data_IF_527469941474
#
_entry.id   IF_527469941474
#
_cell.length_a   1.000
_cell.length_b   1.000
_cell.length_c   1.000
_cell.angle_alpha   90.00
_cell.angle_beta   90.00
_cell.angle_gamma   90.00
#
_symmetry.space_group_name_H-M   'P 1'
#
loop_
_entity.id
_entity.type
_entity.pdbx_description
1 polymer ?
#
# COMPACT_ATOMS: atom_id res chain seq x y z
N UNK A 1 -8.64 -12.56 -9.37
CA UNK A 1 -8.56 -10.77 -9.88
C UNK A 1 -7.25 -11.24 -10.91
N UNK A 2 -7.55 -10.80 -11.69
CA UNK A 2 -5.46 -10.34 -12.56
C UNK A 2 -4.79 -9.41 -12.52
N UNK A 3 -3.47 -8.95 -12.76
CA UNK A 3 -1.91 -8.90 -12.48
C UNK A 3 -2.85 -7.32 -12.85
N UNK A 4 -3.15 -7.28 -13.96
CA UNK A 4 -3.44 -5.43 -15.12
C UNK A 4 -4.35 -5.23 -13.55
N UNK A 5 -5.54 -5.75 -13.37
CA UNK A 5 -6.56 -5.24 -12.34
C UNK A 5 -5.62 -4.43 -11.05
N UNK A 6 -5.37 -5.40 -10.41
CA UNK A 6 -4.39 -5.50 -9.30
C UNK A 6 -3.19 -4.28 -9.50
N UNK A 7 -2.72 -3.68 -10.68
CA UNK A 7 -1.85 -2.76 -10.66
C UNK A 7 -2.77 -1.44 -10.87
N UNK A 8 -3.73 -1.66 -12.18
CA UNK A 8 -4.78 0.00 -11.76
C UNK A 8 -5.63 -0.25 -10.08
N UNK A 9 -5.92 -0.86 -9.15
CA UNK A 9 -6.18 -1.38 -8.10
C UNK A 9 -5.29 -0.25 -7.03
N UNK A 10 -4.01 -0.74 -7.53
CA UNK A 10 -2.48 -0.02 -6.54
C UNK A 10 -2.39 1.31 -7.11
N UNK A 11 -2.60 1.59 -8.60
CA UNK A 11 -2.68 3.00 -9.05
C UNK A 11 -3.55 3.78 -8.02
N UNK A 12 -4.34 3.37 -8.27
CA UNK A 12 -5.96 4.40 -7.67
C UNK A 12 -5.65 4.42 -6.27
N UNK A 13 -4.98 3.97 -5.72
CA UNK A 13 -4.41 3.85 -4.27
C UNK A 13 -3.54 4.57 -3.68
N UNK A 14 -2.22 4.56 -5.04
CA UNK A 14 -1.40 5.66 -4.72
C UNK A 14 -1.96 7.03 -5.00
N UNK A 15 -2.71 7.31 -5.71
CA UNK A 15 -3.40 8.65 -6.27
C UNK A 15 -4.06 9.07 -4.51
N UNK A 16 -5.14 7.91 -4.05
CA UNK A 16 -6.00 8.56 -3.22
C UNK A 16 -4.82 9.16 -1.73
N UNK A 17 -3.37 8.09 -1.52
CA UNK A 17 -2.62 8.45 -0.60
C UNK A 17 -2.08 9.99 -0.89
N UNK A 18 -1.77 10.12 -2.57
CA UNK A 18 -1.62 11.34 -2.85
C UNK A 18 -2.26 12.47 -2.20
N UNK A 19 -3.45 12.46 -2.65
CA UNK A 19 -4.46 13.33 -2.72
C UNK A 19 -4.47 13.52 -1.15
N UNK A 20 -4.40 12.53 0.14
CA UNK A 20 -4.15 12.65 1.36
C UNK A 20 -3.02 13.84 1.72
N UNK A 21 -2.29 13.87 1.22
CA UNK A 21 -0.83 14.66 1.37
C UNK A 21 -1.11 15.88 1.30
N UNK A 22 -2.30 16.28 0.35
CA UNK A 22 -2.64 17.39 0.03
C UNK A 22 -3.78 17.96 0.29
N UNK A 23 -4.93 17.37 0.91
CA UNK A 23 -6.23 17.18 1.18
C UNK A 23 -6.16 16.27 2.74
N UNK A 24 -5.95 16.67 3.79
CA UNK A 24 -5.53 15.70 4.96
C UNK A 24 -6.81 14.59 5.06
N UNK A 25 -7.25 13.95 4.31
CA UNK A 25 -8.22 12.69 4.72
C UNK A 25 -8.88 12.11 6.04
N UNK A 26 -10.13 12.19 6.15
CA UNK A 26 -10.71 11.87 7.15
C UNK A 26 -9.94 10.58 7.69
N UNK A 27 -9.48 9.90 9.43
CA UNK A 27 -9.48 8.85 9.78
C UNK A 27 -10.22 7.66 9.33
N UNK A 28 -11.11 7.86 9.07
CA UNK A 28 -12.38 6.79 8.73
C UNK A 28 -12.44 6.62 7.17
N UNK A 29 -11.85 7.49 6.02
CA UNK A 29 -11.42 7.27 5.08
C UNK A 29 -9.84 6.79 4.45
N UNK A 30 -8.73 6.93 5.50
CA UNK A 30 -7.47 5.65 5.83
C UNK A 30 -7.95 4.70 6.23
N UNK A 31 -8.59 4.57 7.11
CA UNK A 31 -9.30 2.94 7.61
C UNK A 31 -9.68 2.26 6.08
N UNK A 32 -11.07 2.58 5.66
CA UNK A 32 -11.35 2.25 4.13
C UNK A 32 -10.20 1.97 3.43
N UNK A 33 -8.77 2.92 3.05
CA UNK A 33 -8.13 2.31 2.06
C UNK A 33 -7.11 1.55 2.66
N UNK A 34 -6.77 1.45 3.99
CA UNK A 34 -6.41 -0.19 4.74
C UNK A 34 -6.87 -1.46 4.42
N UNK A 35 -8.49 -1.11 4.32
CA UNK A 35 -9.56 -2.48 4.46
C UNK A 35 -9.40 -2.75 2.82
N UNK A 36 -8.81 -1.73 2.15
CA UNK A 36 -9.13 -1.93 0.26
C UNK A 36 -7.49 -2.93 -0.03
N UNK A 37 -6.34 -1.90 0.93
CA UNK A 37 -4.94 -2.80 0.70
C UNK A 37 -4.82 -4.04 1.04
N UNK A 38 -5.64 -4.39 2.04
CA UNK A 38 -5.48 -5.90 2.91
C UNK A 38 -6.15 -6.71 1.91
N UNK A 39 -7.66 -6.46 1.08
CA UNK A 39 -8.09 -7.10 0.14
C UNK A 39 -7.49 -7.13 -0.98
N UNK A 40 -6.75 -6.52 -1.43
CA UNK A 40 -5.80 -6.07 -2.53
C UNK A 40 -4.27 -7.07 -2.40
N UNK A 41 -4.07 -7.51 -1.00
CA UNK A 41 -2.91 -7.98 -0.94
C UNK A 41 -3.52 -9.72 -1.14
N UNK A 42 -4.46 -10.03 -0.16
CA UNK A 42 -5.26 -11.19 -0.52
C UNK A 42 -4.90 -11.37 -1.87
N UNK A 43 -6.10 -11.19 -2.45
CA UNK A 43 -6.48 -11.51 -4.34
C UNK A 43 -5.27 -11.41 -5.00
N UNK A 44 -3.54 -10.32 -4.53
CA UNK A 44 -2.63 -10.59 -5.05
C UNK A 44 -1.91 -12.06 -5.19
N UNK A 45 -2.26 -12.65 -3.54
CA UNK A 45 -1.67 -14.01 -2.92
C UNK A 45 -2.22 -14.99 -3.65
N UNK A 46 -3.58 -14.82 -3.96
CA UNK A 46 -4.27 -15.92 -4.63
C UNK A 46 -4.14 -15.54 -6.23
N UNK A 47 -3.64 -14.77 -6.75
CA UNK A 47 -3.54 -15.01 -7.98
C UNK A 47 -2.43 -15.60 -8.72
N UNK A 48 -2.99 -16.45 -9.69
CA UNK A 48 -1.99 -17.12 -10.28
C UNK A 48 -0.90 -16.48 -10.93
N UNK A 49 0.38 -16.74 -10.79
CA UNK A 49 1.31 -15.78 -11.09
C UNK A 49 2.42 -16.28 -12.33
N UNK A 50 1.88 -17.64 -13.25
CA UNK A 50 2.19 -18.38 -14.43
C UNK A 50 2.24 -17.29 -15.62
N UNK A 51 3.45 -17.06 -15.72
CA UNK A 51 3.23 -15.84 -17.21
C UNK A 51 3.83 -14.77 -16.99
N UNK A 52 3.91 -14.53 -15.74
CA UNK A 52 4.22 -13.14 -15.37
C UNK A 52 5.85 -12.98 -14.88
N UNK A 53 6.82 -12.17 -15.07
CA UNK A 53 8.18 -12.22 -14.91
C UNK A 53 7.91 -11.54 -13.04
N UNK A 54 9.75 -12.26 -12.51
CA UNK A 54 9.86 -11.53 -11.23
C UNK A 54 9.36 -10.63 -11.11
N UNK A 55 10.48 -9.91 -11.78
CA UNK A 55 10.39 -8.17 -11.35
C UNK A 55 9.21 -7.49 -11.80
N UNK A 56 8.51 -7.93 -12.25
CA UNK A 56 6.59 -7.48 -12.29
C UNK A 56 5.92 -8.13 -10.92
N UNK A 57 6.21 -9.24 -10.62
CA UNK A 57 5.72 -9.56 -9.42
C UNK A 57 6.56 -8.53 -8.22
N UNK A 58 7.55 -8.57 -8.12
CA UNK A 58 8.36 -7.98 -6.87
C UNK A 58 7.88 -6.30 -6.67
N UNK A 59 7.20 -5.75 -8.01
CA UNK A 59 6.94 -3.73 -7.90
C UNK A 59 5.78 -4.06 -7.24
N UNK A 60 4.85 -5.00 -7.77
CA UNK A 60 3.52 -5.68 -7.32
C UNK A 60 3.57 -5.52 -5.55
N UNK A 61 4.52 -6.43 -5.60
CA UNK A 61 4.81 -6.66 -4.08
C UNK A 61 5.53 -5.61 -3.01
N UNK A 62 6.22 -4.55 -3.36
CA UNK A 62 6.91 -3.49 -3.12
C UNK A 62 5.68 -2.46 -3.36
N UNK A 63 4.93 -1.97 -4.05
CA UNK A 63 4.29 -1.30 -4.02
C UNK A 63 2.91 -1.27 -3.14
N UNK A 64 2.16 -2.90 -2.90
CA UNK A 64 1.67 -2.89 -1.76
C UNK A 64 2.18 -2.76 -0.38
N UNK A 65 3.65 -2.77 -0.07
CA UNK A 65 4.49 -2.77 1.02
C UNK A 65 4.65 -1.76 1.23
N UNK A 66 4.65 -0.75 0.43
CA UNK A 66 4.64 0.73 0.45
C UNK A 66 3.47 1.54 1.36
N UNK A 67 2.29 1.11 0.20
CA UNK A 67 1.12 2.09 0.31
C UNK A 67 0.95 1.69 1.65
N UNK A 68 0.88 0.07 2.17
CA UNK A 68 0.52 -0.39 3.57
C UNK A 68 0.72 0.50 4.45
N UNK A 69 2.58 0.58 4.42
CA UNK A 69 2.91 1.23 5.69
C UNK A 69 2.73 2.87 5.72
N UNK A 70 2.61 3.51 3.83
CA UNK A 70 2.20 4.85 4.07
C UNK A 70 0.56 5.25 4.78
N UNK A 71 -0.26 4.23 4.56
CA UNK A 71 -1.60 3.98 5.20
C UNK A 71 -1.64 4.30 6.70
N UNK A 72 -0.64 3.33 7.43
CA UNK A 72 -0.68 3.22 8.99
C UNK A 72 0.30 4.34 9.72
N UNK A 73 1.14 4.84 8.76
CA UNK A 73 1.99 5.63 9.29
C UNK A 73 0.86 7.26 9.43
N UNK A 74 0.16 7.24 8.61
CA UNK A 74 -1.06 8.26 8.27
C UNK A 74 -2.26 8.16 9.27
N UNK A 75 -2.99 7.33 9.69
CA UNK A 75 -3.63 6.94 10.38
C UNK A 75 -2.73 7.42 12.24
N UNK A 76 -1.81 7.20 12.46
CA UNK A 76 -0.98 7.02 13.47
C UNK A 76 -0.84 8.54 13.89
N UNK A 77 -0.26 9.49 12.64
CA UNK A 77 -0.07 10.74 12.78
C UNK A 77 -1.71 11.26 13.31
N UNK A 78 -2.29 11.55 12.59
CA UNK A 78 -4.17 11.60 12.33
C UNK A 78 -4.06 11.17 14.06
N UNK A 79 -3.89 10.38 14.86
CA UNK A 79 -4.09 9.75 16.18
C UNK A 79 -3.06 10.35 16.96
N UNK A 80 -2.39 10.91 16.74
CA UNK A 80 -1.04 11.09 17.47
C UNK A 80 -0.75 10.19 18.40
N UNK A 81 -0.18 9.43 17.08
CA UNK A 81 0.54 7.87 18.05
C UNK A 81 2.08 8.26 17.74
N UNK A 82 2.88 7.50 18.28
CA UNK A 82 4.23 6.94 17.49
C UNK A 82 4.31 6.58 16.51
N UNK A 83 4.90 6.91 15.25
CA UNK A 83 5.05 6.55 13.96
C UNK A 83 6.54 6.03 14.04
N UNK A 84 7.77 5.95 14.48
CA UNK A 84 8.90 5.81 14.53
C UNK A 84 9.03 4.54 13.63
N UNK A 85 8.76 3.29 14.49
CA UNK A 85 8.17 1.64 14.46
C UNK A 85 8.15 1.61 12.48
N UNK A 86 7.27 2.56 11.71
CA UNK A 86 6.18 2.48 11.05
C UNK A 86 7.44 3.22 9.56
N UNK A 87 7.79 4.23 10.14
CA UNK A 87 9.39 5.02 9.52
C UNK A 87 10.11 4.12 9.09
N UNK A 88 11.08 3.02 10.15
CA UNK A 88 11.41 1.68 10.31
C UNK A 88 11.37 1.28 8.59
N UNK A 89 10.08 0.71 8.98
CA UNK A 89 9.77 -0.24 8.06
C UNK A 89 10.00 -0.15 7.00
N UNK A 90 9.74 1.20 6.74
CA UNK A 90 9.42 2.18 5.77
C UNK A 90 10.58 2.01 4.71
N UNK A 91 12.21 2.53 5.66
CA UNK A 91 13.68 2.83 5.13
C UNK A 91 13.71 0.89 4.96
N UNK A 92 13.46 -0.05 5.81
CA UNK A 92 13.82 -1.30 5.38
C UNK A 92 13.00 -1.62 3.97
N UNK A 93 12.31 -1.34 3.52
CA UNK A 93 11.66 -1.81 2.81
C UNK A 93 12.90 -1.74 1.61
N UNK A 94 12.77 -0.30 1.17
CA UNK A 94 13.59 0.60 0.37
C UNK A 94 14.77 0.24 0.19
N UNK A 95 15.52 -0.36 1.53
CA UNK A 95 16.65 -0.74 1.21
C UNK A 95 16.90 -2.06 1.07
N UNK A 96 16.04 -2.70 0.86
CA UNK A 96 16.06 -4.49 0.23
C UNK A 96 15.31 -4.54 -0.80
N UNK A 97 14.78 -3.52 -1.31
CA UNK A 97 14.39 -3.39 -2.57
C UNK A 97 15.45 -3.28 -3.96
#
# INVERSE_FOLDING_TARGET
>A
MTIEQIKLDIDQLEKSLCLNSLHSLDVEVLEQLQEKVKDLKEAFLETSFVGYMIEELEEIRFKLAEITVGIEIRIKEKLHQDITVHIRKLESLYRTA
#
